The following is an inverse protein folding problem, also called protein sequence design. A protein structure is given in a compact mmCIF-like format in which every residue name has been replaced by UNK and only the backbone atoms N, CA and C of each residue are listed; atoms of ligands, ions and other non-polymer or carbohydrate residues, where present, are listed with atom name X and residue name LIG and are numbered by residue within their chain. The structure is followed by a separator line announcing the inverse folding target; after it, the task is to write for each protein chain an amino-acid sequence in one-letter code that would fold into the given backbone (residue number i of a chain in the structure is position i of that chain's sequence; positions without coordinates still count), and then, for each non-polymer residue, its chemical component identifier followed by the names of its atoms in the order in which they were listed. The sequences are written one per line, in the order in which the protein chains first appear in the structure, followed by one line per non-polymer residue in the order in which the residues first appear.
data_IF_390757007506
#
_entry.id   IF_390757007506
#
_cell.length_a   1.000
_cell.length_b   1.000
_cell.length_c   1.000
_cell.angle_alpha   90.00
_cell.angle_beta   90.00
_cell.angle_gamma   90.00
#
_symmetry.space_group_name_H-M   'P 1'
#
loop_
_entity.id
_entity.type
_entity.pdbx_description
1 polymer ?
#
# COMPACT_ATOMS: atom_id res chain seq x y z
N UNK A 1 -41.49 -34.79 25.96
CA UNK A 1 -40.29 -33.65 25.49
C UNK A 1 -39.62 -33.72 26.46
N UNK A 2 -38.03 -34.07 25.63
CA UNK A 2 -37.04 -33.85 26.30
C UNK A 2 -36.20 -32.35 26.53
N UNK A 3 -36.39 -31.91 27.21
CA UNK A 3 -35.64 -30.36 27.32
C UNK A 3 -33.88 -30.54 27.12
N UNK A 4 -33.68 -29.47 26.67
CA UNK A 4 -32.01 -29.44 26.75
C UNK A 4 -31.44 -28.84 28.24
N UNK A 5 -30.29 -29.58 28.49
CA UNK A 5 -29.82 -29.95 29.44
C UNK A 5 -28.87 -28.49 30.16
N UNK A 6 -28.88 -27.96 31.13
CA UNK A 6 -28.37 -27.01 31.63
C UNK A 6 -26.24 -26.82 30.97
N UNK A 7 -26.31 -27.92 30.90
CA UNK A 7 -24.49 -28.31 30.32
C UNK A 7 -24.55 -28.35 29.02
N UNK A 8 -25.17 -29.28 28.30
CA UNK A 8 -25.57 -28.88 26.97
C UNK A 8 -25.73 -26.81 26.47
N UNK A 9 -26.22 -26.34 27.04
CA UNK A 9 -26.60 -24.75 26.88
C UNK A 9 -25.03 -24.18 27.61
N UNK A 10 -24.61 -24.66 28.19
CA UNK A 10 -23.34 -24.09 28.83
C UNK A 10 -21.83 -24.32 27.43
N UNK A 11 -22.02 -25.77 27.19
CA UNK A 11 -21.18 -25.74 26.38
C UNK A 11 -20.99 -25.38 25.23
N UNK A 12 -22.71 -25.05 24.23
CA UNK A 12 -22.84 -24.34 23.22
C UNK A 12 -22.96 -22.89 23.46
N UNK A 13 -23.22 -22.38 24.10
CA UNK A 13 -22.23 -20.85 24.89
C UNK A 13 -20.50 -20.88 24.54
N UNK A 14 -20.40 -22.11 25.26
CA UNK A 14 -18.37 -21.98 24.67
C UNK A 14 -18.12 -21.94 24.08
N UNK A 15 -18.98 -22.45 22.92
CA UNK A 15 -18.38 -22.96 21.67
C UNK A 15 -18.50 -21.41 20.73
N UNK A 16 -20.30 -21.23 21.19
CA UNK A 16 -20.37 -19.80 20.23
C UNK A 16 -19.26 -18.62 20.79
N UNK A 17 -18.82 -18.20 21.98
CA UNK A 17 -17.99 -17.20 22.13
C UNK A 17 -16.77 -17.53 21.64
N UNK A 18 -16.07 -18.68 21.66
CA UNK A 18 -15.43 -18.52 20.43
C UNK A 18 -15.09 -18.80 19.34
N UNK A 19 -16.31 -19.10 18.75
CA UNK A 19 -16.80 -18.77 17.11
C UNK A 19 -16.90 -16.98 17.67
N UNK A 20 -17.28 -16.56 17.87
CA UNK A 20 -17.56 -14.68 17.96
C UNK A 20 -16.48 -14.18 18.01
N UNK A 21 -15.29 -14.46 19.15
CA UNK A 21 -13.68 -13.95 19.16
C UNK A 21 -13.26 -14.18 17.50
N UNK A 22 -13.38 -15.55 17.22
CA UNK A 22 -12.63 -15.88 16.39
C UNK A 22 -13.02 -14.92 14.73
N UNK A 23 -14.36 -14.78 14.95
CA UNK A 23 -14.67 -13.49 13.88
C UNK A 23 -14.18 -12.46 13.67
N UNK A 24 -14.84 -11.49 15.12
CA UNK A 24 -14.24 -10.50 15.34
C UNK A 24 -12.58 -10.04 14.81
N UNK A 25 -11.83 -11.02 15.50
CA UNK A 25 -10.39 -10.83 15.23
C UNK A 25 -10.23 -10.89 13.56
N UNK A 26 -10.70 -12.01 12.72
CA UNK A 26 -10.34 -12.31 11.80
C UNK A 26 -11.13 -10.75 10.84
N UNK A 27 -12.26 -10.07 11.44
CA UNK A 27 -12.96 -8.57 10.90
C UNK A 27 -11.94 -7.66 10.89
N UNK A 28 -11.66 -7.86 11.86
CA UNK A 28 -10.98 -6.30 12.31
C UNK A 28 -9.27 -6.70 11.79
N UNK A 29 -9.03 -7.98 11.36
CA UNK A 29 -7.60 -8.02 10.48
C UNK A 29 -7.69 -7.63 9.28
N UNK A 30 -8.84 -8.24 8.35
CA UNK A 30 -9.71 -7.48 7.67
C UNK A 30 -9.41 -6.14 7.15
N UNK A 31 -9.98 -5.56 7.56
CA UNK A 31 -10.15 -3.94 8.05
C UNK A 31 -8.72 -3.32 7.78
N UNK A 32 -8.09 -3.36 8.81
CA UNK A 32 -6.39 -3.41 8.26
C UNK A 32 -5.84 -3.86 7.07
N UNK A 33 -5.80 -5.15 6.76
CA UNK A 33 -5.56 -5.35 5.29
C UNK A 33 -6.23 -4.08 4.19
N UNK A 34 -7.48 -3.86 4.35
CA UNK A 34 -7.94 -3.05 3.23
C UNK A 34 -7.56 -1.75 3.24
N UNK A 35 -7.01 -1.02 4.79
CA UNK A 35 -6.64 0.13 4.68
C UNK A 35 -5.63 0.05 3.99
N UNK A 36 -5.00 -0.73 4.16
CA UNK A 36 -3.38 -0.97 3.74
C UNK A 36 -3.33 -0.43 2.12
N UNK A 37 -4.43 -1.57 1.41
CA UNK A 37 -4.65 -1.86 0.29
C UNK A 37 -4.73 -0.68 -0.34
N UNK A 38 -5.77 -0.13 -0.14
CA UNK A 38 -5.85 1.23 -0.11
C UNK A 38 -4.45 2.35 -0.14
N UNK A 39 -4.45 2.51 0.83
CA UNK A 39 -3.51 3.37 0.89
C UNK A 39 -1.73 2.77 -0.20
N UNK A 40 -1.57 1.96 -0.40
CA UNK A 40 -0.77 1.06 -1.58
C UNK A 40 -1.44 1.66 -2.99
N UNK A 41 -2.61 1.53 -3.13
CA UNK A 41 -2.92 1.84 -4.03
C UNK A 41 -3.03 3.18 -4.47
N UNK A 42 -3.53 4.07 -3.57
CA UNK A 42 -3.53 5.23 -3.57
C UNK A 42 -1.87 6.00 -4.08
N UNK A 43 -0.86 5.32 -3.75
CA UNK A 43 0.71 5.95 -3.82
C UNK A 43 1.03 5.62 -4.99
N UNK A 44 0.14 3.73 -5.45
CA UNK A 44 1.11 3.73 -6.67
C UNK A 44 0.32 4.62 -8.09
N UNK A 45 -0.92 4.79 -7.78
CA UNK A 45 -1.60 5.77 -8.79
C UNK A 45 -0.90 7.34 -8.96
N UNK A 46 -0.58 7.66 -7.64
CA UNK A 46 -0.08 9.35 -7.70
C UNK A 46 1.76 8.92 -7.99
N UNK A 47 2.05 8.12 -8.01
CA UNK A 47 3.23 7.55 -8.39
C UNK A 47 3.28 7.58 -10.13
N UNK A 48 2.22 6.92 -10.61
CA UNK A 48 2.46 6.56 -12.31
C UNK A 48 1.70 8.11 -12.65
N UNK A 49 0.67 8.40 -12.50
CA UNK A 49 0.18 10.56 -12.41
C UNK A 49 2.16 11.04 -12.79
N UNK A 50 2.95 10.94 -11.47
CA UNK A 50 4.03 11.84 -11.36
C UNK A 50 5.39 11.39 -12.43
N UNK A 51 4.85 10.35 -12.98
CA UNK A 51 6.03 10.00 -14.09
C UNK A 51 5.56 10.28 -15.66
N UNK A 52 4.06 9.94 -15.90
CA UNK A 52 3.17 10.69 -16.98
C UNK A 52 3.40 12.20 -16.74
N UNK A 53 3.94 12.73 -15.56
CA UNK A 53 3.99 14.30 -15.90
C UNK A 53 4.71 15.02 -16.89
N UNK A 54 4.60 16.04 -17.77
CA UNK A 54 5.47 16.15 -18.70
C UNK A 54 6.53 17.07 -17.94
N UNK A 55 7.81 17.02 -18.36
CA UNK A 55 8.82 17.12 -17.96
C UNK A 55 9.69 17.10 -16.43
N UNK A 56 8.57 15.82 -16.37
CA UNK A 56 9.18 15.53 -14.98
C UNK A 56 10.53 14.47 -15.19
N UNK A 57 11.34 14.10 -16.29
CA UNK A 57 12.44 13.72 -16.65
C UNK A 57 13.29 15.04 -16.61
N UNK A 58 13.03 16.50 -16.67
CA UNK A 58 13.76 17.45 -16.65
C UNK A 58 14.17 18.39 -15.53
N UNK A 59 13.18 17.97 -14.19
CA UNK A 59 13.19 18.20 -13.27
C UNK A 59 14.81 18.28 -12.58
N UNK A 60 15.31 19.36 -12.01
CA UNK A 60 16.33 19.50 -11.34
C UNK A 60 16.20 18.68 -9.88
N UNK A 61 15.07 18.84 -9.34
CA UNK A 61 15.08 18.27 -8.18
C UNK A 61 14.19 16.94 -8.09
N UNK A 62 14.71 16.17 -7.87
CA UNK A 62 14.05 14.65 -8.50
C UNK A 62 13.60 14.11 -6.66
N UNK A 63 13.39 14.68 -6.34
CA UNK A 63 12.22 14.93 -4.72
C UNK A 63 11.35 15.73 -4.56
N UNK A 64 10.13 15.33 -3.43
CA UNK A 64 9.10 16.27 -3.22
C UNK A 64 8.47 15.59 -2.43
N UNK A 65 7.05 16.32 -2.00
CA UNK A 65 5.84 15.62 -1.48
C UNK A 65 4.53 16.08 -2.89
N UNK A 66 3.31 15.44 -2.34
CA UNK A 66 2.49 15.45 -3.43
C UNK A 66 1.82 16.74 -3.11
N UNK A 67 2.04 17.70 -2.62
CA UNK A 67 1.27 19.08 -2.34
C UNK A 67 0.40 19.72 -3.33
N UNK A 68 -0.42 20.15 -2.42
CA UNK A 68 -1.21 20.28 -1.49
C UNK A 68 -2.23 19.37 -1.05
N UNK A 69 -2.28 18.23 -2.05
CA UNK A 69 -3.36 17.43 -2.07
C UNK A 69 -3.28 16.15 -1.02
N UNK A 70 -1.44 16.05 -1.15
CA UNK A 70 -1.20 14.60 -0.06
C UNK A 70 0.44 15.10 0.74
N UNK A 71 0.20 15.91 1.19
CA UNK A 71 1.70 16.63 1.68
C UNK A 71 2.32 15.27 2.68
N UNK A 72 1.15 14.53 3.01
CA UNK A 72 1.80 13.17 3.83
C UNK A 72 2.71 12.20 3.09
N UNK A 73 2.89 12.31 1.81
CA UNK A 73 2.96 11.37 1.04
C UNK A 73 4.63 12.10 0.22
N UNK A 74 5.46 11.79 0.23
CA UNK A 74 7.08 11.86 -0.37
C UNK A 74 7.63 11.00 -1.67
N UNK A 75 8.07 11.82 -2.40
CA UNK A 75 8.69 11.13 -3.67
C UNK A 75 9.65 11.47 -3.86
N UNK A 76 10.88 10.26 -4.26
CA UNK A 76 11.98 9.94 -4.40
C UNK A 76 12.55 9.68 -6.29
N UNK A 77 12.80 10.55 -7.16
CA UNK A 77 13.09 9.42 -8.38
C UNK A 77 15.05 9.82 -8.52
N UNK A 78 15.10 8.60 -9.01
CA UNK A 78 16.99 8.40 -8.84
C UNK A 78 16.88 7.81 -10.76
N UNK A 79 17.73 8.59 -11.85
CA UNK A 79 18.16 8.18 -12.68
C UNK A 79 19.59 7.23 -12.55
N UNK A 80 19.56 6.15 -13.11
CA UNK A 80 20.79 4.77 -12.85
C UNK A 80 20.69 4.41 -14.21
N UNK A 81 22.48 4.73 -14.99
CA UNK A 81 22.57 3.71 -15.88
C UNK A 81 22.72 2.58 -15.90
N UNK A 82 21.93 1.98 -17.23
CA UNK A 82 22.22 0.87 -17.09
C UNK A 82 23.29 -0.01 -18.15
N UNK A 83 23.21 -1.27 -18.13
CA UNK A 83 24.48 -1.90 -18.77
C UNK A 83 24.08 -1.73 -20.17
N UNK A 84 22.93 -1.69 -20.92
CA UNK A 84 22.79 -1.27 -22.21
C UNK A 84 22.86 0.32 -22.79
N UNK A 85 23.96 0.90 -23.38
CA UNK A 85 24.15 1.92 -23.75
C UNK A 85 23.47 2.99 -23.82
N UNK A 86 22.23 2.67 -24.17
CA UNK A 86 21.26 3.40 -24.88
C UNK A 86 19.88 3.51 -24.00
N UNK A 87 20.23 2.95 -22.74
CA UNK A 87 18.80 2.97 -21.82
C UNK A 87 19.36 3.05 -20.59
N UNK A 88 18.53 3.86 -20.04
CA UNK A 88 18.72 4.61 -18.57
C UNK A 88 17.63 3.94 -17.86
N UNK A 89 17.55 3.44 -16.39
CA UNK A 89 16.57 3.42 -15.64
C UNK A 89 16.18 4.48 -14.76
N UNK A 90 15.11 4.45 -14.73
CA UNK A 90 14.18 5.72 -13.49
C UNK A 90 13.38 4.81 -12.42
N UNK A 91 14.01 4.95 -11.07
CA UNK A 91 13.86 4.49 -9.95
C UNK A 91 12.84 5.34 -9.15
N UNK A 92 11.44 5.54 -9.69
CA UNK A 92 10.33 6.48 -8.39
C UNK A 92 9.58 5.86 -6.81
N UNK A 93 10.45 6.00 -5.76
CA UNK A 93 9.81 5.38 -4.54
C UNK A 93 9.08 7.00 -4.46
N UNK A 94 8.17 6.26 -3.76
CA UNK A 94 7.15 6.90 -2.59
C UNK A 94 7.19 5.96 -1.28
N UNK A 95 6.67 7.27 -0.56
CA UNK A 95 6.62 6.98 0.54
C UNK A 95 5.64 7.52 1.80
N UNK A 96 5.11 6.88 2.30
CA UNK A 96 3.81 7.27 3.34
C UNK A 96 3.93 6.42 4.63
N UNK A 97 3.50 7.17 5.57
CA UNK A 97 2.94 6.78 7.05
C UNK A 97 4.87 6.52 7.34
N UNK A 98 4.57 5.78 8.76
CA UNK A 98 6.50 5.47 9.39
C UNK A 98 7.48 4.90 8.40
N UNK A 99 6.67 3.75 7.40
CA UNK A 99 7.45 2.71 7.19
C UNK A 99 7.18 2.14 5.71
N UNK A 100 5.98 2.82 4.61
CA UNK A 100 5.49 2.26 4.18
C UNK A 100 5.93 2.78 2.96
N UNK A 101 6.96 2.25 1.65
CA UNK A 101 6.96 2.68 0.28
C UNK A 101 6.97 1.72 -0.58
N UNK A 102 6.80 2.08 -1.98
CA UNK A 102 6.79 1.35 -2.98
C UNK A 102 7.75 1.83 -3.67
N UNK A 103 8.26 1.37 -4.79
CA UNK A 103 8.85 1.68 -5.83
C UNK A 103 8.57 1.69 -7.71
N UNK A 104 8.07 2.00 -8.34
CA UNK A 104 8.07 2.32 -9.48
C UNK A 104 9.57 2.01 -10.55
N UNK A 105 9.87 0.73 -11.29
CA UNK A 105 10.94 1.35 -11.99
C UNK A 105 10.69 1.42 -13.83
N UNK A 106 10.84 2.22 -14.25
CA UNK A 106 11.27 2.27 -15.62
C UNK A 106 12.27 2.68 -16.90
N UNK A 107 12.27 2.06 -18.04
CA UNK A 107 13.31 2.01 -18.78
C UNK A 107 12.93 3.21 -20.10
N UNK A 108 13.83 4.15 -19.93
CA UNK A 108 13.61 5.33 -21.14
C UNK A 108 15.17 5.16 -21.94
N UNK A 109 14.89 5.83 -23.44
CA UNK A 109 15.71 5.36 -24.22
C UNK A 109 16.94 7.14 -24.06
N UNK A 110 17.88 6.89 -24.13
CA UNK A 110 18.65 8.26 -24.10
C UNK A 110 18.69 8.83 -25.10
N UNK A 111 18.08 10.03 -25.53
CA UNK A 111 18.03 10.49 -26.57
C UNK A 111 19.51 11.27 -26.31
#
# INVERSE_FOLDING_TARGET
MKGFTLLEIMIALAIMAGVILTVITSFNYHLSVVGRDKEETAAMLLARAKLEEPGFMDLQEKKGTFSPDHPEIAWQAEMMPTEIPLLQKLILTVSWGEKQSLSLVQYYAKK
#
